data_IF_356435751768
#
_entry.id   IF_356435751768
#
_cell.length_a   1.000
_cell.length_b   1.000
_cell.length_c   1.000
_cell.angle_alpha   90.00
_cell.angle_beta   90.00
_cell.angle_gamma   90.00
#
_symmetry.space_group_name_H-M   'P 1'
#
loop_
_entity.id
_entity.type
_entity.pdbx_description
1 polymer ?
#
# COMPACT_ATOMS: atom_id res chain seq x y z
N UNK A 1 47.96 -21.81 22.65
CA UNK A 1 46.99 -22.14 21.94
C UNK A 1 45.95 -22.68 22.39
N UNK A 2 45.03 -22.16 22.89
CA UNK A 2 43.55 -22.85 23.59
C UNK A 2 42.80 -22.18 22.81
N UNK A 3 41.50 -22.51 21.51
CA UNK A 3 40.66 -22.24 21.22
C UNK A 3 39.57 -21.84 21.63
N UNK A 4 38.85 -21.02 21.87
CA UNK A 4 37.53 -20.75 22.91
C UNK A 4 36.76 -21.08 21.26
N UNK A 5 35.82 -22.00 21.61
CA UNK A 5 34.33 -22.09 20.24
C UNK A 5 33.49 -21.03 20.87
N UNK A 6 33.04 -20.40 19.73
CA UNK A 6 32.00 -19.16 20.00
C UNK A 6 30.35 -20.10 20.19
N UNK A 7 29.65 -20.02 20.67
CA UNK A 7 28.26 -20.09 20.82
C UNK A 7 27.54 -20.30 19.32
N UNK A 8 26.67 -20.74 19.23
CA UNK A 8 25.53 -20.95 17.83
C UNK A 8 24.49 -19.59 17.97
N UNK A 9 24.34 -18.98 17.21
CA UNK A 9 23.04 -18.11 17.47
C UNK A 9 21.56 -18.80 17.59
N UNK A 10 20.35 -18.31 18.55
CA UNK A 10 19.53 -18.55 19.26
C UNK A 10 18.67 -18.47 17.99
N UNK A 11 18.01 -19.22 17.25
CA UNK A 11 17.19 -18.99 16.10
C UNK A 11 15.72 -18.47 16.92
N UNK A 12 15.57 -17.21 17.04
CA UNK A 12 14.02 -16.62 17.22
C UNK A 12 12.98 -16.83 16.73
N UNK A 13 11.76 -17.67 16.90
CA UNK A 13 10.53 -17.98 16.68
C UNK A 13 9.87 -16.63 16.40
N UNK A 14 9.41 -16.38 14.99
CA UNK A 14 8.73 -15.12 14.94
C UNK A 14 7.35 -15.25 15.87
N UNK A 15 6.90 -14.90 16.75
CA UNK A 15 6.26 -14.34 17.25
C UNK A 15 4.40 -13.91 16.36
N UNK A 16 3.53 -14.12 16.93
CA UNK A 16 2.08 -14.37 16.35
C UNK A 16 1.88 -12.74 15.92
N UNK A 17 1.55 -12.54 14.40
CA UNK A 17 1.24 -11.51 13.74
C UNK A 17 -0.28 -10.98 15.11
N UNK A 18 -0.47 -9.21 14.83
CA UNK A 18 -1.56 -8.79 15.74
C UNK A 18 -2.63 -9.55 15.21
N UNK A 19 -3.67 -9.53 16.12
CA UNK A 19 -5.73 -9.63 15.93
C UNK A 19 -5.35 -8.39 14.76
N UNK A 20 -6.34 -8.71 13.85
CA UNK A 20 -6.68 -7.64 13.54
C UNK A 20 -8.13 -7.00 13.82
N UNK A 21 -7.76 -5.32 13.67
CA UNK A 21 -8.85 -4.18 14.28
C UNK A 21 -9.83 -3.85 13.38
N UNK A 22 -11.32 -3.65 13.12
CA UNK A 22 -11.78 -2.70 12.31
C UNK A 22 -11.86 -1.67 12.59
N UNK A 23 -11.48 -0.63 12.11
CA UNK A 23 -11.71 0.80 12.47
C UNK A 23 -13.00 1.32 11.04
N UNK A 24 -13.58 2.18 12.21
CA UNK A 24 -14.75 2.59 10.71
C UNK A 24 -14.90 4.94 10.63
N UNK A 25 -14.66 5.05 9.60
CA UNK A 25 -14.80 6.07 9.35
C UNK A 25 -16.40 6.75 9.29
N UNK A 26 -16.52 8.31 9.48
CA UNK A 26 -17.54 8.79 9.79
C UNK A 26 -18.23 9.60 8.60
N UNK A 27 -17.55 9.67 7.33
CA UNK A 27 -17.94 10.69 6.27
C UNK A 27 -19.02 10.11 5.14
N UNK A 28 -18.96 8.56 4.84
CA UNK A 28 -19.30 8.24 3.82
C UNK A 28 -20.62 7.83 4.22
N UNK A 29 -22.05 7.55 3.15
CA UNK A 29 -23.11 6.93 3.15
C UNK A 29 -22.93 5.80 3.17
N UNK A 30 -21.91 5.06 3.16
CA UNK A 30 -21.58 3.46 3.67
C UNK A 30 -19.50 3.37 4.51
N UNK A 31 -19.53 3.43 5.65
CA UNK A 31 -18.72 3.36 6.37
C UNK A 31 -17.60 2.13 5.62
N UNK A 32 -16.47 2.70 5.15
CA UNK A 32 -15.40 2.22 4.87
C UNK A 32 -14.86 1.06 5.94
N UNK A 33 -14.34 0.24 5.76
CA UNK A 33 -13.60 -0.86 7.52
C UNK A 33 -12.71 -1.10 6.83
N UNK A 34 -11.33 -0.52 7.69
CA UNK A 34 -9.86 -1.02 7.63
C UNK A 34 -9.55 -2.30 8.02
N UNK A 35 -9.37 -3.25 7.28
CA UNK A 35 -8.35 -3.90 8.19
C UNK A 35 -7.14 -4.03 8.63
N UNK A 36 -6.67 -3.12 9.71
CA UNK A 36 -5.20 -2.52 10.06
C UNK A 36 -4.68 -3.75 10.70
N UNK A 37 -3.63 -4.92 9.87
CA UNK A 37 -2.96 -6.14 10.33
C UNK A 37 -2.02 -5.57 11.55
N UNK A 38 -1.57 -4.12 12.04
CA UNK A 38 -0.78 -3.73 12.67
C UNK A 38 0.49 -4.71 12.63
N UNK A 39 1.02 -4.03 11.11
CA UNK A 39 2.40 -4.48 10.20
C UNK A 39 3.40 -4.25 11.95
N UNK A 40 3.86 -5.31 12.34
CA UNK A 40 4.81 -5.40 13.88
C UNK A 40 6.05 -4.31 13.62
N UNK A 41 5.85 -2.94 13.52
CA UNK A 41 6.76 -2.04 13.77
C UNK A 41 8.44 -2.73 14.61
N UNK A 42 8.77 -3.66 13.48
CA UNK A 42 10.13 -3.26 14.41
C UNK A 42 11.05 -2.21 13.52
N UNK A 43 10.93 -1.35 15.05
CA UNK A 43 10.23 -0.37 15.38
C UNK A 43 11.07 0.78 14.31
N UNK A 44 10.57 1.99 13.97
CA UNK A 44 10.91 3.01 13.41
C UNK A 44 12.27 3.14 14.00
N UNK A 45 12.23 3.41 15.43
CA UNK A 45 13.32 3.73 16.24
C UNK A 45 14.59 2.36 15.39
N UNK A 46 14.43 1.21 15.75
CA UNK A 46 15.63 0.46 15.30
C UNK A 46 16.42 0.37 13.92
N UNK A 47 15.11 0.83 12.57
CA UNK A 47 15.91 0.38 11.65
C UNK A 47 16.37 1.53 11.17
N UNK A 48 15.88 3.22 11.88
CA UNK A 48 16.63 4.55 11.84
C UNK A 48 17.73 4.78 12.65
N UNK A 49 17.85 3.59 13.78
CA UNK A 49 19.21 3.60 14.42
C UNK A 49 20.29 2.92 14.23
N UNK A 50 19.85 1.76 13.59
CA UNK A 50 20.81 0.65 12.26
C UNK A 50 21.48 1.39 10.87
N UNK A 51 20.14 2.39 10.71
CA UNK A 51 20.62 2.99 9.30
C UNK A 51 21.43 4.24 9.72
N UNK A 52 21.87 5.08 11.21
CA UNK A 52 22.16 6.07 11.39
C UNK A 52 23.67 6.00 11.76
N UNK A 53 23.74 4.83 12.73
CA UNK A 53 24.89 4.14 13.10
C UNK A 53 26.02 4.00 12.48
N UNK A 54 25.75 3.51 10.64
CA UNK A 54 26.23 3.28 10.13
C UNK A 54 27.75 4.46 9.80
N UNK A 55 29.10 3.94 9.37
CA UNK A 55 29.62 5.08 9.00
C UNK A 55 29.07 6.24 8.23
N UNK A 56 30.40 7.32 8.59
CA UNK A 56 30.31 8.85 8.16
C UNK A 56 29.87 7.93 6.00
N UNK A 57 28.94 8.75 5.28
CA UNK A 57 28.93 8.68 3.83
C UNK A 57 28.18 7.10 3.67
N UNK A 58 27.67 6.36 4.11
CA UNK A 58 26.92 5.07 4.99
C UNK A 58 25.62 4.91 5.73
N UNK A 59 25.12 6.41 5.98
CA UNK A 59 23.85 6.60 6.28
C UNK A 59 22.69 6.21 5.71
N UNK A 60 21.94 5.37 5.80
CA UNK A 60 21.13 5.24 5.21
C UNK A 60 19.35 4.86 5.80
N UNK A 61 18.40 5.26 5.20
CA UNK A 61 16.72 5.32 5.58
C UNK A 61 16.42 4.80 4.95
N UNK A 62 15.11 3.25 5.38
CA UNK A 62 14.33 2.75 4.56
C UNK A 62 13.64 3.53 4.17
N UNK A 63 12.99 3.82 2.67
CA UNK A 63 12.31 4.73 1.56
C UNK A 63 10.31 4.57 2.16
N UNK A 64 10.60 3.27 3.15
CA UNK A 64 9.09 3.64 3.66
C UNK A 64 8.40 4.25 4.47
N UNK A 65 9.51 4.95 5.18
CA UNK A 65 9.18 5.88 5.87
C UNK A 65 8.84 7.10 4.75
N UNK A 66 9.01 7.29 3.87
CA UNK A 66 9.32 8.62 2.89
C UNK A 66 7.26 8.99 2.80
N UNK A 67 6.62 7.80 3.21
CA UNK A 67 5.55 7.82 3.23
C UNK A 67 3.99 7.54 4.33
N UNK A 68 4.89 8.70 4.73
CA UNK A 68 3.63 9.57 5.89
C UNK A 68 2.79 10.20 5.24
N UNK A 69 1.31 10.69 5.94
CA UNK A 69 0.26 11.33 5.31
C UNK A 69 0.81 12.47 4.33
N UNK A 70 2.23 13.24 4.62
CA UNK A 70 2.55 14.49 4.49
C UNK A 70 3.16 13.89 2.60
N UNK A 71 3.93 12.95 3.38
CA UNK A 71 5.14 12.14 2.36
C UNK A 71 4.54 11.75 1.40
N UNK A 72 3.26 10.94 1.29
CA UNK A 72 2.16 10.44 0.64
C UNK A 72 1.95 11.66 -0.31
N UNK A 73 1.19 12.86 -0.06
CA UNK A 73 0.33 13.61 -0.65
C UNK A 73 2.18 14.95 -1.51
N UNK A 74 3.03 14.81 -1.37
CA UNK A 74 3.99 15.19 -1.58
C UNK A 74 4.35 14.35 -2.65
N UNK A 75 4.43 12.85 -2.78
CA UNK A 75 4.10 11.81 -4.12
C UNK A 75 3.03 12.01 -4.59
N UNK A 76 1.85 11.91 -4.19
CA UNK A 76 1.11 12.52 -5.45
C UNK A 76 1.21 14.08 -6.43
N UNK A 77 2.05 15.05 -5.76
CA UNK A 77 2.53 16.12 -6.33
C UNK A 77 3.78 16.03 -7.76
N UNK A 78 4.36 14.76 -6.64
CA UNK A 78 5.74 14.17 -7.69
C UNK A 78 4.99 13.34 -9.37
N UNK A 79 4.22 12.41 -8.74
CA UNK A 79 3.15 12.87 -9.88
C UNK A 79 2.59 13.74 -11.14
N UNK A 80 2.35 14.19 -10.82
CA UNK A 80 2.15 15.68 -11.40
C UNK A 80 3.22 16.28 -12.37
N UNK A 81 4.27 16.42 -11.83
CA UNK A 81 5.11 17.30 -12.50
C UNK A 81 5.94 16.79 -14.08
N UNK A 82 6.16 17.26 -14.77
CA UNK A 82 6.58 16.97 -16.15
C UNK A 82 7.70 16.13 -16.15
N UNK A 83 8.47 16.66 -15.29
CA UNK A 83 10.11 15.44 -15.12
C UNK A 83 9.42 14.13 -14.45
N UNK A 84 8.61 13.89 -14.01
CA UNK A 84 8.52 12.49 -13.39
C UNK A 84 7.39 11.88 -14.45
N UNK A 85 7.63 11.68 -15.55
CA UNK A 85 6.74 10.60 -16.46
C UNK A 85 6.02 9.28 -15.98
N UNK A 86 6.58 8.54 -15.37
CA UNK A 86 6.24 7.24 -14.71
C UNK A 86 4.52 7.28 -15.04
N UNK A 87 4.19 8.39 -14.43
CA UNK A 87 2.81 7.90 -13.35
C UNK A 87 1.52 8.15 -14.93
N UNK A 88 2.18 9.09 -15.74
CA UNK A 88 1.18 9.35 -17.08
C UNK A 88 1.66 8.54 -18.01
N UNK A 89 2.87 7.90 -18.06
CA UNK A 89 3.06 6.93 -19.15
C UNK A 89 2.42 5.57 -18.18
N UNK A 90 2.06 5.46 -17.75
CA UNK A 90 1.45 3.97 -17.30
C UNK A 90 0.08 4.60 -17.32
N UNK A 91 -0.53 5.34 -16.68
CA UNK A 91 -2.17 5.54 -17.33
C UNK A 91 -2.34 5.86 -18.52
N UNK A 92 -1.44 6.40 -19.23
CA UNK A 92 -1.81 5.91 -20.80
C UNK A 92 -1.74 4.77 -21.50
N UNK A 93 -0.66 3.73 -20.63
CA UNK A 93 -0.96 2.29 -21.31
C UNK A 93 -2.19 1.55 -20.93
N UNK A 94 -2.44 1.66 -19.49
CA UNK A 94 -3.60 1.57 -19.11
C UNK A 94 -5.23 2.21 -19.41
N UNK A 95 -5.29 2.84 -20.29
CA UNK A 95 -6.32 3.83 -20.64
C UNK A 95 -6.53 2.70 -21.81
N UNK A 96 -5.39 2.75 -22.42
CA UNK A 96 -5.87 1.72 -23.91
C UNK A 96 -6.00 0.33 -23.91
N UNK A 97 -5.65 -0.27 -22.94
CA UNK A 97 -5.25 -1.47 -22.67
C UNK A 97 -6.34 -2.29 -21.67
N UNK A 98 -6.98 -1.42 -20.59
CA UNK A 98 -7.94 -1.70 -19.79
C UNK A 98 -9.04 -2.65 -20.17
N UNK A 99 -9.48 -1.76 -21.40
CA UNK A 99 -11.01 -2.92 -22.23
C UNK A 99 -10.38 -4.46 -21.97
N UNK A 100 -9.12 -4.31 -22.41
CA UNK A 100 -8.37 -6.12 -23.02
C UNK A 100 -8.32 -6.77 -21.69
N UNK A 101 -7.78 -6.02 -20.43
CA UNK A 101 -6.99 -6.02 -19.16
C UNK A 101 -8.99 -6.94 -18.56
N UNK A 102 -9.62 -6.17 -18.78
CA UNK A 102 -11.00 -6.65 -18.25
C UNK A 102 -11.63 -7.50 -18.76
N UNK A 103 -11.87 -7.57 -19.89
CA UNK A 103 -12.18 -8.70 -20.89
C UNK A 103 -11.35 -10.20 -20.69
N UNK A 104 -9.82 -9.95 -19.99
CA UNK A 104 -9.04 -11.19 -19.76
C UNK A 104 -9.37 -11.71 -18.02
N UNK A 105 -9.25 -10.43 -17.33
CA UNK A 105 -9.84 -10.94 -15.59
C UNK A 105 -11.06 -11.92 -15.85
N UNK A 106 -12.18 -11.35 -16.65
CA UNK A 106 -13.44 -12.05 -16.58
C UNK A 106 -14.25 -11.35 -15.55
N UNK A 107 -15.62 -12.18 -15.18
CA UNK A 107 -16.61 -11.60 -14.57
C UNK A 107 -16.11 -12.03 -13.25
N UNK A 108 -16.80 -11.18 -11.77
CA UNK A 108 -16.55 -11.39 -10.80
C UNK A 108 -15.35 -11.67 -10.00
N UNK A 109 -13.99 -10.63 -10.93
CA UNK A 109 -12.65 -10.89 -10.45
C UNK A 109 -12.91 -9.79 -9.27
N UNK A 110 -11.81 -10.03 -8.53
CA UNK A 110 -11.53 -9.38 -7.32
C UNK A 110 -10.14 -9.23 -7.66
N UNK A 111 -10.07 -7.04 -7.40
CA UNK A 111 -8.85 -6.96 -8.09
C UNK A 111 -7.93 -6.45 -6.10
N UNK A 112 -6.58 -7.14 -6.04
CA UNK A 112 -5.71 -6.53 -5.28
C UNK A 112 -4.76 -5.86 -5.26
N UNK A 113 -4.81 -4.09 -5.06
CA UNK A 113 -4.01 -3.28 -5.25
C UNK A 113 -2.70 -3.39 -4.48
N UNK A 114 -1.64 -3.61 -4.42
CA UNK A 114 -0.41 -3.21 -3.46
C UNK A 114 0.01 -2.02 -4.00
N UNK A 115 0.13 -1.22 -2.64
CA UNK A 115 0.81 0.03 -2.75
C UNK A 115 -0.34 1.13 -3.79
N UNK A 116 -1.54 0.80 -2.81
CA UNK A 116 -2.08 1.39 -3.71
C UNK A 116 -2.65 2.87 -3.93
N UNK A 117 -1.67 3.65 -3.24
CA UNK A 117 -1.64 4.79 -3.26
C UNK A 117 -3.04 5.76 -3.12
N UNK A 118 -3.27 6.72 -4.68
CA UNK A 118 -4.47 7.23 -4.93
C UNK A 118 -5.44 6.57 -5.42
N UNK A 119 -4.97 5.57 -5.75
CA UNK A 119 -6.00 4.42 -6.76
C UNK A 119 -6.61 4.98 -8.22
N UNK A 120 -5.93 5.65 -8.65
CA UNK A 120 -6.15 6.15 -9.96
C UNK A 120 -6.10 4.80 -10.78
N UNK A 121 -4.80 4.19 -10.84
CA UNK A 121 -5.08 2.88 -11.46
C UNK A 121 -5.75 1.72 -11.88
N UNK A 122 -6.69 1.46 -10.22
CA UNK A 122 -7.36 0.28 -10.33
C UNK A 122 -8.47 0.88 -10.47
N UNK A 123 -9.16 2.29 -10.23
CA UNK A 123 -10.07 3.20 -10.47
C UNK A 123 -10.64 3.00 -12.07
N UNK A 124 -8.92 2.88 -13.09
CA UNK A 124 -9.10 2.97 -14.52
C UNK A 124 -9.79 1.03 -14.68
N UNK A 125 -9.29 0.55 -14.22
CA UNK A 125 -9.09 -0.62 -14.68
C UNK A 125 -11.03 -1.53 -13.77
N UNK A 126 -11.32 -1.22 -13.18
CA UNK A 126 -13.02 -1.06 -12.78
C UNK A 126 -13.73 -0.40 -13.12
N UNK A 127 -13.64 0.35 -13.96
CA UNK A 127 -14.55 0.96 -15.50
C UNK A 127 -14.50 -0.22 -16.22
N UNK A 128 -13.74 -1.06 -16.74
CA UNK A 128 -13.45 -2.15 -17.38
C UNK A 128 -14.19 -3.24 -17.31
N UNK A 129 -14.21 -3.96 -16.00
CA UNK A 129 -14.74 -4.95 -15.57
C UNK A 129 -15.58 -5.25 -15.37
N UNK A 130 -15.77 -6.49 -15.81
CA UNK A 130 -17.83 -7.22 -15.80
C UNK A 130 -18.42 -7.52 -14.96
N UNK A 131 -18.66 -6.69 -13.88
CA UNK A 131 -19.19 -6.93 -12.61
C UNK A 131 -18.05 -7.26 -11.72
N UNK A 132 -17.34 -6.67 -11.38
CA UNK A 132 -15.69 -7.05 -10.08
C UNK A 132 -16.79 -7.35 -8.98
N UNK A 133 -16.25 -8.55 -8.32
CA UNK A 133 -17.36 -8.84 -6.92
C UNK A 133 -16.45 -7.81 -5.84
N UNK A 134 -15.01 -7.72 -5.84
CA UNK A 134 -14.08 -6.56 -4.36
C UNK A 134 -13.18 -6.14 -5.26
N UNK A 135 -13.16 -5.08 -4.35
CA UNK A 135 -11.17 -4.32 -4.44
C UNK A 135 -10.67 -3.82 -3.36
N UNK A 136 -9.99 -4.71 -3.44
CA UNK A 136 -8.98 -4.91 -1.89
C UNK A 136 -7.36 -3.75 -1.91
N UNK A 137 -7.56 -2.28 -1.90
CA UNK A 137 -6.27 -1.54 -2.10
C UNK A 137 -5.63 -2.18 -0.62
N UNK A 138 -4.27 -2.02 -0.66
CA UNK A 138 -3.56 -2.56 0.26
C UNK A 138 -2.51 -1.33 0.42
N UNK A 139 -2.21 -0.82 1.14
CA UNK A 139 -1.28 0.36 1.56
C UNK A 139 -0.73 0.78 2.72
N UNK A 140 0.82 1.14 3.22
CA UNK A 140 1.25 1.19 4.77
C UNK A 140 1.05 2.86 4.61
N UNK A 141 0.66 3.87 4.82
CA UNK A 141 -0.37 4.55 4.54
C UNK A 141 -1.75 4.98 4.87
N UNK A 142 -2.06 5.01 6.27
CA UNK A 142 -3.09 4.33 6.73
C UNK A 142 -4.75 5.97 6.57
N UNK A 143 -3.85 6.89 6.80
CA UNK A 143 -4.65 8.11 6.53
C UNK A 143 -4.95 8.09 5.51
N UNK A 144 -3.83 7.67 4.09
CA UNK A 144 -3.66 8.11 2.53
C UNK A 144 -4.90 6.90 2.12
N UNK A 145 -4.84 5.89 2.56
CA UNK A 145 -5.20 4.69 1.99
C UNK A 145 -6.87 5.12 2.43
N UNK A 146 -7.29 5.40 3.68
CA UNK A 146 -8.69 5.25 3.74
C UNK A 146 -9.41 6.68 3.13
N UNK A 147 -9.04 7.91 2.77
CA UNK A 147 -8.92 8.88 1.78
C UNK A 147 -9.22 8.39 0.23
N UNK A 148 -8.39 7.56 -0.03
CA UNK A 148 -8.57 6.65 -1.45
C UNK A 148 -9.52 5.85 -1.42
N UNK A 149 -9.70 4.87 -0.46
CA UNK A 149 -10.85 3.83 -0.18
C UNK A 149 -11.79 4.31 -0.59
N UNK A 150 -12.36 5.48 0.51
CA UNK A 150 -13.65 6.28 0.50
C UNK A 150 -13.69 6.94 -0.86
N UNK A 151 -13.22 7.78 -1.84
CA UNK A 151 -13.45 8.16 -2.99
C UNK A 151 -14.21 6.90 -4.01
N UNK A 152 -12.99 5.60 -3.86
CA UNK A 152 -13.42 4.48 -4.57
C UNK A 152 -14.62 3.69 -4.18
N UNK A 153 -15.13 3.91 -2.70
CA UNK A 153 -16.43 3.70 -1.99
C UNK A 153 -18.07 4.08 -3.17
N UNK A 154 -17.65 5.52 -2.70
CA UNK A 154 -18.26 6.49 -3.54
C UNK A 154 -18.68 6.55 -5.06
N UNK A 155 -17.16 6.26 -5.74
CA UNK A 155 -17.20 5.90 -7.08
C UNK A 155 -18.06 4.67 -7.93
N UNK A 156 -17.83 3.32 -6.72
CA UNK A 156 -18.27 2.20 -7.18
C UNK A 156 -19.17 1.59 -6.35
N UNK A 157 -20.30 2.00 -6.17
CA UNK A 157 -21.74 1.86 -4.84
C UNK A 157 -21.71 0.32 -4.56
N UNK A 158 -21.38 -0.32 -6.03
CA UNK A 158 -21.39 -2.01 -6.01
C UNK A 158 -20.92 -2.76 -5.47
N UNK A 159 -19.48 -2.35 -5.56
CA UNK A 159 -18.47 -2.97 -5.23
C UNK A 159 -17.91 -2.91 -3.81
N UNK A 160 -17.33 -3.74 -3.51
CA UNK A 160 -17.22 -4.03 -2.18
C UNK A 160 -15.63 -3.56 -1.75
N UNK A 161 -15.39 -2.60 -0.91
CA UNK A 161 -14.28 -1.73 -0.53
C UNK A 161 -13.78 -2.37 0.19
N UNK A 162 -12.65 -2.87 0.37
CA UNK A 162 -11.85 -4.14 1.55
C UNK A 162 -10.33 -3.37 1.76
N UNK A 163 -10.40 -1.97 2.46
CA UNK A 163 -8.27 -1.84 2.63
C UNK A 163 -8.28 -1.76 3.88
N UNK A 164 -6.72 -2.49 3.74
CA UNK A 164 -5.86 -3.48 4.37
C UNK A 164 -4.27 -2.64 4.74
#
# INVERSE_FOLDING_TARGET
MKHATAPAPETSTPEPVGTPRAVETRASSRPVTLLDLEPRTDTFLEEALAGLRRPSGQRTLPCKFFYDRRGSRLFDKICELPEYYPTRTELGIMREHAPAMGRACGRDAMIVEFGSGSSLKTRLLLEHLPRPSACVPVDISRAHLLEAAETLADAFPAIEILPV
#
